data_IF_347723004545
#
_entry.id   IF_347723004545
#
_cell.length_a   1.000
_cell.length_b   1.000
_cell.length_c   1.000
_cell.angle_alpha   90.00
_cell.angle_beta   90.00
_cell.angle_gamma   90.00
#
_symmetry.space_group_name_H-M   'P 1'
#
loop_
_entity.id
_entity.type
_entity.pdbx_description
1 polymer ?
#
# COMPACT_ATOMS: atom_id res chain seq x y z
N UNK A 1 19.33 5.26 15.97
CA UNK A 1 19.50 3.73 15.31
C UNK A 1 17.81 3.64 14.73
N UNK A 2 16.79 4.09 16.20
CA UNK A 2 15.19 4.40 16.05
C UNK A 2 15.09 5.25 15.09
N UNK A 3 15.90 6.29 15.36
CA UNK A 3 15.68 7.78 14.23
C UNK A 3 15.52 7.68 12.45
N UNK A 4 16.08 6.38 11.99
CA UNK A 4 15.93 6.41 10.55
C UNK A 4 15.25 5.45 9.97
N UNK A 5 14.56 4.90 11.12
CA UNK A 5 13.14 4.21 10.32
C UNK A 5 12.04 5.09 10.63
N UNK A 6 12.23 5.71 11.65
CA UNK A 6 10.95 6.52 11.81
C UNK A 6 11.07 8.06 10.98
N UNK A 7 12.51 8.22 10.54
CA UNK A 7 12.37 9.08 9.29
C UNK A 7 11.82 8.56 7.69
N UNK A 8 12.28 7.40 7.46
CA UNK A 8 11.74 6.40 6.63
C UNK A 8 9.96 6.27 6.71
N UNK A 9 9.55 6.14 7.53
CA UNK A 9 8.12 6.66 8.14
C UNK A 9 7.58 8.25 8.13
N UNK A 10 8.09 8.69 7.92
CA UNK A 10 7.98 10.33 8.12
C UNK A 10 7.86 10.59 6.28
N UNK A 11 8.71 10.29 5.89
CA UNK A 11 8.69 10.15 4.34
C UNK A 11 7.83 9.34 3.66
N UNK A 12 7.58 8.29 4.13
CA UNK A 12 6.28 7.34 3.95
C UNK A 12 4.68 8.07 3.48
N UNK A 13 4.41 8.40 4.95
CA UNK A 13 3.49 9.69 5.66
C UNK A 13 3.20 10.60 4.41
N UNK A 14 4.54 11.49 4.26
CA UNK A 14 4.43 12.39 3.19
C UNK A 14 3.82 12.07 1.71
N UNK A 15 4.51 10.50 1.51
CA UNK A 15 4.24 10.10 0.28
C UNK A 15 2.63 9.49 0.13
N UNK A 16 2.42 9.29 1.22
CA UNK A 16 0.97 9.12 1.19
C UNK A 16 -0.16 10.08 0.59
N UNK A 17 0.21 11.18 1.45
CA UNK A 17 -0.38 12.40 1.67
C UNK A 17 -0.51 13.17 -0.22
N UNK A 18 0.78 12.73 -0.45
CA UNK A 18 0.81 13.42 -1.89
C UNK A 18 -0.01 12.51 -2.76
N UNK A 19 0.08 11.33 -2.61
CA UNK A 19 -0.79 10.39 -3.48
C UNK A 19 -2.34 10.57 -3.18
N UNK A 20 -2.66 11.02 -2.03
CA UNK A 20 -3.90 11.48 -1.49
C UNK A 20 -4.29 12.46 -2.52
N UNK A 21 -3.38 13.24 -2.27
CA UNK A 21 -3.99 14.84 -3.10
C UNK A 21 -4.01 14.49 -4.82
N UNK A 22 -2.93 13.68 -5.33
CA UNK A 22 -3.58 13.17 -6.49
C UNK A 22 -4.36 12.40 -7.33
N UNK A 23 -5.06 11.60 -6.21
CA UNK A 23 -6.04 10.40 -6.88
C UNK A 23 -7.24 11.27 -6.43
N UNK A 24 -7.91 11.84 -5.14
CA UNK A 24 -8.86 12.34 -4.72
C UNK A 24 -9.48 13.70 -5.83
N UNK A 25 -8.76 14.64 -6.75
CA UNK A 25 -9.32 14.98 -7.30
C UNK A 25 -9.87 14.10 -8.96
N UNK A 26 -9.41 13.10 -9.28
CA UNK A 26 -9.71 12.39 -10.59
C UNK A 26 -10.89 12.02 -10.82
N UNK A 27 -11.42 12.27 -12.17
CA UNK A 27 -12.58 11.86 -12.78
C UNK A 27 -12.52 10.07 -12.91
N UNK A 28 -13.54 9.54 -13.01
CA UNK A 28 -13.37 8.22 -13.50
C UNK A 28 -12.79 7.66 -14.39
N UNK A 29 -13.26 8.91 -15.92
CA UNK A 29 -12.31 8.74 -16.62
C UNK A 29 -10.76 8.61 -16.86
N UNK A 30 -10.27 9.77 -15.97
CA UNK A 30 -8.96 9.70 -15.77
C UNK A 30 -8.67 8.63 -15.09
N UNK A 31 -8.93 8.31 -14.19
CA UNK A 31 -8.87 6.76 -13.32
C UNK A 31 -8.86 6.02 -14.32
N UNK A 32 -9.25 5.45 -15.70
CA UNK A 32 -9.45 4.65 -16.48
C UNK A 32 -8.61 4.91 -17.45
N UNK A 33 -7.98 5.81 -17.63
CA UNK A 33 -6.91 6.42 -18.60
C UNK A 33 -5.70 5.77 -18.49
N UNK A 34 -5.21 5.56 -19.62
CA UNK A 34 -3.68 4.99 -19.82
C UNK A 34 -2.58 6.03 -18.64
N UNK A 35 -2.02 5.40 -17.88
CA UNK A 35 -0.45 6.12 -17.03
C UNK A 35 0.16 5.98 -17.89
N UNK A 36 1.36 6.42 -17.77
CA UNK A 36 2.31 6.85 -18.25
C UNK A 36 3.63 5.35 -18.70
N UNK A 37 3.10 4.13 -17.83
CA UNK A 37 3.24 3.04 -18.26
C UNK A 37 2.05 2.86 -19.49
N UNK A 38 2.86 2.10 -20.62
CA UNK A 38 1.90 2.11 -22.02
C UNK A 38 1.14 0.85 -21.59
N UNK A 39 1.15 0.29 -20.65
CA UNK A 39 0.83 -1.04 -20.32
C UNK A 39 -0.51 -1.31 -19.14
N UNK A 40 -0.63 0.06 -18.33
CA UNK A 40 -1.52 0.40 -17.11
C UNK A 40 -1.95 1.45 -17.22
N UNK A 41 -3.32 1.42 -17.04
CA UNK A 41 -4.30 2.41 -16.28
C UNK A 41 -3.73 3.10 -15.22
N UNK A 42 -4.56 4.14 -14.84
CA UNK A 42 -4.38 4.68 -13.83
C UNK A 42 -4.27 3.95 -12.61
N UNK A 43 -5.76 3.66 -12.84
CA UNK A 43 -6.33 2.60 -11.87
C UNK A 43 -5.72 1.45 -11.15
N UNK A 44 -4.84 0.95 -12.80
CA UNK A 44 -4.12 -0.27 -12.05
C UNK A 44 -2.83 -0.09 -11.85
N UNK A 45 -2.16 0.90 -12.04
CA UNK A 45 -1.12 1.88 -10.83
C UNK A 45 -1.65 1.83 -9.49
N UNK A 46 -2.67 2.15 -9.53
CA UNK A 46 -3.05 2.39 -7.90
C UNK A 46 -3.67 1.15 -7.12
N UNK A 47 -3.73 -0.03 -7.97
CA UNK A 47 -4.19 -0.95 -8.07
C UNK A 47 -2.97 -2.20 -7.13
N UNK A 48 -1.85 -1.56 -8.22
CA UNK A 48 -0.49 -2.36 -7.66
C UNK A 48 -0.10 -1.74 -6.16
N UNK A 49 -0.24 -0.05 -6.45
CA UNK A 49 0.12 0.29 -4.84
C UNK A 49 -0.68 -0.36 -3.44
N UNK A 50 -1.60 -0.49 -3.46
CA UNK A 50 -2.89 -0.40 -2.68
C UNK A 50 -2.71 -2.16 -2.31
N UNK A 51 -2.34 -3.30 -3.36
CA UNK A 51 -2.04 -4.39 -3.61
C UNK A 51 -1.24 -4.59 -2.37
N UNK A 52 0.25 -3.97 -2.64
CA UNK A 52 1.61 -3.63 -2.06
C UNK A 52 1.37 -3.68 -0.94
N UNK A 53 0.76 -2.71 -0.58
CA UNK A 53 0.70 -1.89 0.52
C UNK A 53 -0.16 -2.96 2.15
N UNK A 54 -1.61 -3.88 1.21
CA UNK A 54 -1.82 -5.03 1.99
C UNK A 54 -0.64 -6.34 2.01
N UNK A 55 0.33 -6.49 1.35
CA UNK A 55 1.18 -7.62 1.02
C UNK A 55 2.01 -6.99 2.40
N UNK A 56 2.77 -5.53 2.19
CA UNK A 56 3.41 -5.49 3.26
C UNK A 56 2.93 -5.48 4.63
N UNK A 57 1.98 -5.13 5.07
CA UNK A 57 1.08 -4.88 6.25
C UNK A 57 1.04 -6.90 6.99
N UNK A 58 0.77 -7.18 5.45
CA UNK A 58 0.95 -9.11 5.68
C UNK A 58 2.73 -9.61 6.19
N UNK A 59 3.71 -9.40 5.63
CA UNK A 59 4.73 -9.36 6.15
C UNK A 59 5.10 -8.82 7.19
N UNK A 60 4.50 -7.51 7.76
CA UNK A 60 5.02 -6.77 9.10
C UNK A 60 4.49 -7.90 9.99
N UNK A 61 2.97 -8.29 10.07
CA UNK A 61 2.89 -8.90 11.25
C UNK A 61 3.66 -9.95 11.27
N UNK A 62 3.51 -11.27 10.05
CA UNK A 62 4.58 -11.78 10.51
C UNK A 62 5.78 -11.92 10.72
N UNK A 63 6.87 -10.87 10.62
CA UNK A 63 7.81 -10.33 11.21
C UNK A 63 7.90 -10.28 12.61
N UNK A 64 6.70 -9.48 13.15
CA UNK A 64 6.71 -8.64 14.50
C UNK A 64 5.57 -10.42 15.22
N UNK A 65 6.14 -11.83 14.53
CA UNK A 65 5.72 -13.07 15.16
C UNK A 65 3.57 -12.70 15.82
N UNK A 66 2.67 -12.12 14.63
CA UNK A 66 1.33 -11.78 14.56
C UNK A 66 0.77 -12.45 13.87
N UNK A 67 1.74 -13.09 12.95
CA UNK A 67 0.96 -14.35 11.77
C UNK A 67 1.92 -15.47 11.63
N UNK A 68 1.39 -15.73 10.34
CA UNK A 68 2.27 -16.92 9.45
C UNK A 68 3.15 -16.57 8.51
N UNK A 69 4.50 -16.75 8.08
CA UNK A 69 4.73 -16.32 7.24
C UNK A 69 4.60 -16.44 5.74
N UNK A 70 3.59 -15.22 5.39
CA UNK A 70 3.27 -15.40 4.01
C UNK A 70 4.17 -15.66 2.73
N UNK A 71 3.20 -16.74 2.18
CA UNK A 71 4.26 -17.20 0.83
C UNK A 71 3.40 -16.68 -0.39
N UNK A 72 3.63 -17.02 -1.46
CA UNK A 72 3.60 -16.85 -2.77
C UNK A 72 1.88 -17.07 -2.59
N UNK A 73 1.35 -18.16 -2.59
CA UNK A 73 -0.02 -18.42 -2.18
C UNK A 73 -0.80 -16.94 -2.06
N UNK A 74 -0.49 -16.54 -0.76
CA UNK A 74 -1.08 -15.75 0.32
C UNK A 74 -1.26 -13.69 -0.86
N UNK A 75 0.20 -14.04 -1.72
CA UNK A 75 0.19 -12.50 -2.32
C UNK A 75 -0.23 -13.26 -4.00
N UNK A 76 -0.78 -13.88 -4.18
CA UNK A 76 -1.78 -14.10 -5.31
C UNK A 76 -2.94 -13.68 -5.16
N UNK A 77 -3.81 -14.50 -3.65
CA UNK A 77 -5.17 -14.46 -3.23
C UNK A 77 -5.49 -12.62 -3.17
N UNK A 78 -4.56 -11.78 -2.47
CA UNK A 78 -4.37 -10.34 -2.58
C UNK A 78 -4.38 -9.98 -4.15
N UNK A 79 -3.83 -10.30 -4.85
CA UNK A 79 -3.74 -9.77 -6.72
C UNK A 79 -4.94 -10.27 -7.15
N UNK A 80 -5.71 -11.20 -7.02
CA UNK A 80 -6.75 -11.78 -7.49
C UNK A 80 -8.02 -11.00 -6.85
N UNK A 81 -7.94 -10.79 -5.69
CA UNK A 81 -9.06 -9.66 -5.30
C UNK A 81 -8.68 -8.26 -6.01
N UNK A 82 -8.09 -8.05 -5.59
CA UNK A 82 -7.76 -6.51 -6.23
C UNK A 82 -7.51 -6.44 -8.31
N UNK A 83 -7.32 -7.47 -8.67
CA UNK A 83 -7.63 -7.45 -10.13
C UNK A 83 -9.15 -7.55 -10.25
N UNK A 84 -10.12 -7.90 -9.46
CA UNK A 84 -11.35 -8.32 -9.54
C UNK A 84 -12.05 -6.81 -9.70
N UNK A 85 -11.55 -5.95 -9.30
CA UNK A 85 -11.64 -4.45 -8.52
C UNK A 85 -12.14 -3.66 -9.56
N UNK A 86 -13.31 -2.54 -9.86
CA UNK A 86 -13.32 -2.29 -11.00
C UNK A 86 -12.20 -0.64 -10.36
N UNK A 87 -12.14 -0.27 -11.69
CA UNK A 87 -11.12 0.98 -11.51
C UNK A 87 -11.37 1.87 -10.80
N UNK A 88 -12.93 2.10 -10.42
CA UNK A 88 -13.13 3.01 -9.21
C UNK A 88 -12.77 2.87 -8.28
N UNK A 89 -12.75 1.25 -7.59
CA UNK A 89 -12.93 0.82 -6.49
C UNK A 89 -11.13 0.95 -6.53
N UNK A 90 -10.71 0.45 -7.07
CA UNK A 90 -9.06 0.43 -7.20
C UNK A 90 -8.55 1.55 -7.18
N UNK A 91 -8.96 2.79 -7.25
CA UNK A 91 -8.40 4.12 -6.78
C UNK A 91 -8.80 4.45 -5.53
N UNK A 92 -10.44 3.87 -5.11
CA UNK A 92 -10.40 4.29 -3.78
C UNK A 92 -9.96 3.55 -2.82
N UNK A 93 -9.42 2.88 -3.14
CA UNK A 93 -9.83 1.20 -1.78
C UNK A 93 -7.65 1.50 -2.29
N UNK A 94 -7.25 1.95 -3.09
CA UNK A 94 -5.33 1.99 -2.81
C UNK A 94 -5.19 2.90 -1.72
N UNK A 95 -6.08 3.71 -1.90
CA UNK A 95 -5.68 5.14 -0.72
C UNK A 95 -5.86 4.47 0.68
N UNK A 96 -6.94 3.82 0.83
CA UNK A 96 -7.29 3.14 1.80
C UNK A 96 -6.82 2.32 2.35
N UNK A 97 -6.05 1.34 1.96
CA UNK A 97 -5.08 0.39 2.14
C UNK A 97 -3.63 1.28 2.07
N UNK A 98 -3.14 1.97 1.13
CA UNK A 98 -2.21 2.95 1.84
C UNK A 98 -2.22 3.54 2.87
N UNK A 99 -3.16 4.05 3.38
CA UNK A 99 -3.63 5.07 4.66
C UNK A 99 -3.44 3.55 5.96
N UNK A 100 -3.59 2.79 6.10
CA UNK A 100 -4.08 1.62 6.91
C UNK A 100 -2.60 1.12 6.81
N UNK A 101 -1.18 0.88 5.73
CA UNK A 101 -0.06 0.41 6.33
C UNK A 101 0.41 1.70 6.85
N UNK A 102 0.43 2.87 6.18
CA UNK A 102 1.35 3.66 6.99
C UNK A 102 1.09 4.05 8.14
N UNK A 103 -0.72 4.31 8.74
CA UNK A 103 -1.24 4.16 9.75
C UNK A 103 -0.51 3.24 11.21
N UNK A 104 -0.29 1.63 10.48
CA UNK A 104 0.21 0.35 11.25
C UNK A 104 1.76 0.90 11.46
N UNK A 105 2.38 1.33 10.30
CA UNK A 105 3.94 1.37 10.95
C UNK A 105 4.27 2.70 11.96
N UNK A 106 3.37 3.84 11.91
CA UNK A 106 3.60 4.80 12.62
C UNK A 106 3.24 4.53 13.98
N UNK A 107 2.37 3.42 14.43
CA UNK A 107 2.28 3.15 15.73
C UNK A 107 3.48 1.96 16.39
N UNK A 108 4.19 1.80 15.48
CA UNK A 108 5.11 0.56 15.97
C UNK A 108 6.23 1.47 17.11
N UNK A 109 6.28 0.57 18.46
CA UNK A 109 7.21 1.22 19.33
C UNK A 109 8.52 1.12 18.67
N UNK A 110 9.72 1.35 19.35
CA UNK A 110 10.87 1.45 18.95
C UNK A 110 11.29 -0.23 19.07
N UNK A 111 10.94 -0.89 19.76
CA UNK A 111 11.38 -2.16 20.38
C UNK A 111 10.92 -2.95 18.80
N UNK A 112 9.37 -2.89 18.79
CA UNK A 112 9.29 -3.52 17.39
C UNK A 112 9.68 -3.09 16.43
N UNK A 113 9.85 -2.07 15.89
CA UNK A 113 10.40 -1.36 14.91
C UNK A 113 12.44 -2.27 14.92
N UNK A 114 12.72 -2.37 15.83
CA UNK A 114 13.94 -3.13 15.68
C UNK A 114 14.37 -4.39 15.33
N UNK A 115 12.99 -4.99 15.67
CA UNK A 115 12.57 -6.69 14.94
C UNK A 115 12.16 -6.53 14.10
N UNK A 116 11.10 -5.72 13.47
CA UNK A 116 10.97 -5.94 12.13
C UNK A 116 11.75 -5.65 10.62
N UNK A 117 13.30 -5.15 11.39
CA UNK A 117 13.82 -5.03 10.62
C UNK A 117 14.72 -6.38 9.68
#
# INVERSE_FOLDING_TARGET
MGSDARASIAALRHSHDRLTGLVQPLTPDEVSAQSYCSDWTVAQVLSHLGSGAEISLLMLRAALGEGEPAGQEAFQAIWDVWNAKSPDEQAADAVAADEQHVRTLEQLTDEQLDRAR
#
